data_IF_059664992868
#
_entry.id   IF_059664992868
#
_cell.length_a   1.000
_cell.length_b   1.000
_cell.length_c   1.000
_cell.angle_alpha   90.00
_cell.angle_beta   90.00
_cell.angle_gamma   90.00
#
_symmetry.space_group_name_H-M   'P 1'
#
loop_
_entity.id
_entity.type
_entity.pdbx_description
1 polymer ?
#
# COMPACT_ATOMS: atom_id res chain seq x y z
N UNK A 1 42.92 -59.82 -24.26
CA UNK A 1 41.31 -59.26 -23.61
C UNK A 1 41.32 -58.30 -22.75
N UNK A 2 41.28 -57.15 -22.87
CA UNK A 2 41.63 -55.94 -21.73
C UNK A 2 40.04 -56.13 -21.60
N UNK A 3 39.73 -55.65 -19.86
CA UNK A 3 38.24 -55.21 -19.46
C UNK A 3 38.55 -53.95 -19.16
N UNK A 4 37.86 -52.73 -19.60
CA UNK A 4 37.89 -51.67 -19.27
C UNK A 4 36.64 -51.70 -17.92
N UNK A 5 37.32 -51.29 -17.33
CA UNK A 5 36.12 -51.15 -16.26
C UNK A 5 36.11 -49.32 -16.13
N UNK A 6 34.48 -49.47 -16.52
CA UNK A 6 33.67 -48.00 -16.70
C UNK A 6 33.49 -47.99 -15.18
N UNK A 7 34.15 -46.59 -14.88
CA UNK A 7 33.41 -45.67 -13.66
C UNK A 7 32.59 -44.76 -13.27
N UNK A 8 31.23 -45.04 -13.29
CA UNK A 8 30.46 -44.46 -13.38
C UNK A 8 30.55 -43.36 -11.95
N UNK A 9 30.38 -42.37 -11.94
CA UNK A 9 30.71 -40.92 -11.06
C UNK A 9 29.40 -40.72 -10.97
N UNK A 10 28.63 -40.97 -10.02
CA UNK A 10 27.69 -40.68 -9.45
C UNK A 10 27.58 -38.88 -8.67
N UNK A 11 27.15 -38.13 -9.38
CA UNK A 11 27.48 -36.56 -8.91
C UNK A 11 26.00 -36.76 -8.13
N UNK A 12 26.21 -36.40 -6.72
CA UNK A 12 25.14 -36.00 -5.58
C UNK A 12 25.19 -35.19 -5.48
N UNK A 13 24.46 -34.50 -6.44
CA UNK A 13 23.81 -33.05 -6.33
C UNK A 13 23.53 -32.36 -4.66
N UNK A 14 24.10 -32.66 -3.92
CA UNK A 14 23.24 -31.86 -2.78
C UNK A 14 22.33 -30.65 -2.97
N UNK A 15 21.59 -30.81 -2.91
CA UNK A 15 20.63 -29.41 -2.73
C UNK A 15 20.15 -29.14 -1.58
N UNK A 16 21.11 -28.42 -1.47
CA UNK A 16 20.75 -27.87 -0.09
C UNK A 16 19.20 -26.89 0.05
N UNK A 17 18.68 -27.04 1.11
CA UNK A 17 17.26 -26.99 1.64
C UNK A 17 17.32 -25.33 1.63
N UNK A 18 16.97 -24.93 0.51
CA UNK A 18 17.22 -23.33 0.14
C UNK A 18 15.92 -22.72 1.14
N UNK A 19 16.07 -22.16 2.61
CA UNK A 19 15.42 -21.86 3.39
C UNK A 19 13.97 -21.12 3.18
N UNK A 20 12.85 -21.68 3.05
CA UNK A 20 11.67 -20.92 2.40
C UNK A 20 11.40 -19.91 2.92
N UNK A 21 11.76 -18.88 2.09
CA UNK A 21 11.45 -17.25 2.16
C UNK A 21 10.77 -16.79 2.76
N UNK A 22 10.13 -16.38 3.86
CA UNK A 22 8.77 -15.97 3.60
C UNK A 22 8.26 -14.85 3.08
N UNK A 23 7.27 -15.01 2.07
CA UNK A 23 6.87 -13.88 1.00
C UNK A 23 6.22 -12.77 1.25
N UNK A 24 5.47 -13.04 2.91
CA UNK A 24 4.82 -11.70 3.77
C UNK A 24 6.03 -11.35 4.16
N UNK A 25 6.89 -11.55 4.99
CA UNK A 25 8.11 -11.18 5.62
C UNK A 25 9.18 -10.39 4.95
N UNK A 26 9.44 -10.85 3.19
CA UNK A 26 9.96 -9.89 2.74
C UNK A 26 9.25 -8.97 2.23
N UNK A 27 7.94 -9.20 1.54
CA UNK A 27 6.74 -8.16 0.89
C UNK A 27 7.06 -6.95 2.32
N UNK A 28 6.78 -7.28 3.09
CA UNK A 28 6.31 -5.93 4.48
C UNK A 28 8.25 -5.59 4.64
N UNK A 29 9.66 -5.96 4.71
CA UNK A 29 10.98 -5.63 4.84
C UNK A 29 10.96 -4.79 3.35
N UNK A 30 10.85 -5.00 2.11
CA UNK A 30 11.32 -4.42 0.71
C UNK A 30 10.44 -3.36 0.42
N UNK A 31 9.18 -3.11 1.07
CA UNK A 31 8.39 -2.05 0.57
C UNK A 31 8.67 -0.84 1.09
N UNK A 32 9.17 0.02 -0.11
CA UNK A 32 9.62 1.44 -0.10
C UNK A 32 8.42 2.59 0.04
N UNK A 33 8.89 3.52 0.27
CA UNK A 33 7.80 4.77 -0.81
C UNK A 33 8.05 5.30 -1.77
N UNK A 34 7.11 5.20 -3.38
CA UNK A 34 7.55 5.14 -4.01
C UNK A 34 6.83 6.85 -4.53
N UNK A 35 8.13 8.09 -4.67
CA UNK A 35 7.26 9.29 -5.36
C UNK A 35 7.06 9.29 -6.79
N UNK A 36 8.46 8.84 -7.55
CA UNK A 36 8.15 9.08 -9.18
C UNK A 36 8.15 7.43 -9.54
N UNK A 37 6.75 7.81 -11.18
CA UNK A 37 6.40 6.74 -11.71
C UNK A 37 6.59 6.73 -13.14
N UNK A 38 6.79 5.69 -13.78
CA UNK A 38 6.36 6.00 -14.93
C UNK A 38 5.19 6.39 -15.77
N UNK A 39 5.13 6.69 -16.78
CA UNK A 39 3.39 7.30 -17.64
C UNK A 39 2.76 5.98 -18.05
N UNK A 40 3.47 4.67 -17.77
CA UNK A 40 2.98 3.08 -18.11
C UNK A 40 1.18 3.64 -17.33
N UNK A 41 0.31 2.94 -18.02
CA UNK A 41 -0.60 2.62 -17.11
C UNK A 41 -0.71 1.80 -16.06
N UNK A 42 -1.74 1.67 -15.16
CA UNK A 42 -1.92 0.43 -14.02
C UNK A 42 -2.88 -0.54 -14.82
N UNK A 43 -2.66 -1.80 -15.24
CA UNK A 43 -4.06 -2.61 -14.96
C UNK A 43 -5.40 -2.91 -14.21
N UNK A 44 -6.27 -2.69 -14.58
CA UNK A 44 -7.39 -2.53 -13.73
C UNK A 44 -7.86 -3.61 -13.26
N UNK A 45 -7.28 -5.25 -13.81
CA UNK A 45 -7.14 -5.67 -12.11
C UNK A 45 -6.03 -5.82 -11.59
N UNK A 46 -5.42 -5.23 -11.52
CA UNK A 46 -4.09 -5.08 -10.18
C UNK A 46 -4.85 -3.45 -9.20
N UNK A 47 -5.33 -3.20 -9.55
CA UNK A 47 -6.28 -1.90 -8.79
C UNK A 47 -7.17 -2.88 -8.37
N UNK A 48 -8.00 -3.21 -8.72
CA UNK A 48 -8.71 -4.71 -8.14
C UNK A 48 -8.39 -5.13 -7.30
N UNK A 49 -7.66 -6.04 -7.92
CA UNK A 49 -6.55 -6.82 -6.25
C UNK A 49 -6.15 -5.87 -4.89
N UNK A 50 -5.27 -4.74 -5.08
CA UNK A 50 -5.28 -3.84 -4.15
C UNK A 50 -6.27 -3.52 -3.15
N UNK A 51 -7.68 -2.98 -4.09
CA UNK A 51 -8.58 -2.78 -3.42
C UNK A 51 -9.00 -4.14 -2.67
N UNK A 52 -9.40 -5.11 -2.95
CA UNK A 52 -9.45 -6.26 -2.45
C UNK A 52 -8.77 -6.77 -1.45
N UNK A 53 -7.70 -6.42 -1.28
CA UNK A 53 -6.72 -6.02 -0.04
C UNK A 53 -6.74 -5.94 1.13
N UNK A 54 -6.76 -4.10 0.34
CA UNK A 54 -7.41 -3.21 1.51
C UNK A 54 -8.81 -3.23 2.19
N UNK A 55 -9.54 -3.86 1.57
CA UNK A 55 -11.19 -4.04 2.13
C UNK A 55 -10.83 -5.59 2.96
N UNK A 56 -9.84 -6.35 3.05
CA UNK A 56 -9.51 -7.48 3.59
C UNK A 56 -9.21 -7.45 5.28
N UNK A 57 -8.75 -5.66 5.47
CA UNK A 57 -8.07 -5.05 6.63
C UNK A 57 -9.30 -5.35 8.29
N UNK A 58 -8.22 -5.85 9.32
CA UNK A 58 -9.56 -5.77 10.21
C UNK A 58 -9.90 -4.46 10.30
N UNK A 59 -11.39 -4.58 11.29
CA UNK A 59 -11.59 -3.20 11.67
C UNK A 59 -12.59 -3.53 12.67
N UNK A 60 -12.78 -2.15 13.58
CA UNK A 60 -13.35 -2.22 14.96
C UNK A 60 -14.65 -3.01 14.91
N UNK A 61 -15.13 -3.65 15.63
CA UNK A 61 -16.61 -4.15 15.61
C UNK A 61 -16.65 -4.70 14.14
N UNK A 62 -15.83 -4.97 13.51
CA UNK A 62 -16.09 -5.27 12.18
C UNK A 62 -17.28 -4.51 10.93
N UNK A 63 -16.67 -3.06 11.30
CA UNK A 63 -17.27 -1.80 10.88
C UNK A 63 -17.14 -1.36 9.41
N UNK A 64 -15.88 -1.72 8.96
CA UNK A 64 -15.50 -1.81 7.83
C UNK A 64 -15.67 -0.32 7.17
N UNK A 65 -15.52 0.85 7.46
CA UNK A 65 -15.97 1.82 7.74
C UNK A 65 -15.44 2.97 6.44
N UNK A 66 -14.00 1.98 5.36
CA UNK A 66 -13.08 2.49 4.44
C UNK A 66 -14.14 2.87 3.37
N UNK A 67 -14.11 3.93 2.26
CA UNK A 67 -14.25 4.24 0.83
C UNK A 67 -13.02 4.24 -0.12
N UNK A 68 -13.16 3.73 -0.73
CA UNK A 68 -12.00 3.93 -1.31
C UNK A 68 -12.46 4.91 -3.25
N UNK A 69 -11.83 6.17 -3.56
CA UNK A 69 -11.90 6.57 -4.70
C UNK A 69 -10.88 6.59 -5.76
N UNK A 70 -10.95 6.06 -6.54
CA UNK A 70 -9.48 5.90 -7.92
C UNK A 70 -9.54 6.85 -9.14
N UNK A 71 -8.80 7.81 -8.95
CA UNK A 71 -8.95 8.74 -9.44
C UNK A 71 -7.99 8.43 -10.49
N UNK A 72 -8.33 8.38 -12.16
CA UNK A 72 -7.59 8.36 -13.48
C UNK A 72 -7.54 9.36 -14.22
N UNK A 73 -8.42 10.50 -14.03
CA UNK A 73 -8.50 11.44 -14.53
C UNK A 73 -7.31 12.33 -14.49
N UNK A 74 -6.58 13.09 -15.65
CA UNK A 74 -5.72 13.82 -15.45
C UNK A 74 -6.15 15.24 -14.82
N UNK A 75 -7.15 15.53 -14.94
CA UNK A 75 -7.15 17.22 -14.61
C UNK A 75 -7.88 17.28 -13.19
N UNK A 76 -8.26 16.26 -12.73
CA UNK A 76 -8.53 15.95 -11.43
C UNK A 76 -7.85 15.48 -10.46
N UNK A 77 -6.15 14.57 -11.20
CA UNK A 77 -5.06 14.43 -10.48
C UNK A 77 -4.16 15.59 -10.65
N UNK A 78 -4.08 16.73 -11.50
CA UNK A 78 -3.71 17.85 -11.23
C UNK A 78 -4.15 18.74 -10.95
N UNK A 79 -5.31 18.78 -10.24
CA UNK A 79 -6.27 19.97 -9.35
C UNK A 79 -5.85 19.32 -7.94
N UNK A 80 -6.01 17.64 -7.64
CA UNK A 80 -5.60 17.81 -6.11
C UNK A 80 -4.08 17.44 -6.08
N UNK A 81 -3.27 17.34 -7.07
CA UNK A 81 -2.05 17.73 -6.76
C UNK A 81 -1.26 19.29 -6.68
N UNK A 82 -2.03 20.47 -6.93
CA UNK A 82 -1.47 21.46 -6.98
C UNK A 82 -2.22 22.18 -5.53
N UNK A 83 -3.42 21.75 -5.27
CA UNK A 83 -4.55 21.96 -4.15
C UNK A 83 -3.92 21.33 -2.68
N UNK A 84 -2.74 20.13 -2.85
CA UNK A 84 -2.19 19.71 -1.66
C UNK A 84 -0.84 19.22 -2.06
N UNK A 85 -0.13 20.34 -1.39
CA UNK A 85 1.75 20.43 -1.93
C UNK A 85 2.29 19.32 -1.24
N UNK A 86 1.83 18.45 -0.36
CA UNK A 86 2.33 17.12 0.09
C UNK A 86 2.06 15.84 -0.86
N UNK A 87 1.02 16.21 -1.75
CA UNK A 87 0.74 15.09 -3.24
C UNK A 87 0.78 15.15 -4.09
N UNK A 88 2.03 15.93 -4.56
CA UNK A 88 2.38 16.62 -6.03
C UNK A 88 2.65 15.28 -6.78
N UNK A 89 3.51 14.49 -6.41
CA UNK A 89 3.58 13.34 -7.12
C UNK A 89 2.40 12.74 -7.57
N UNK A 90 1.38 12.72 -7.12
CA UNK A 90 0.14 12.65 -7.70
C UNK A 90 -0.23 12.75 -8.64
N UNK A 91 0.36 14.09 -9.38
CA UNK A 91 -0.52 14.41 -10.95
C UNK A 91 0.64 13.79 -11.67
N UNK A 92 2.06 12.58 -10.91
CA UNK A 92 2.49 12.20 -12.40
C UNK A 92 2.18 10.45 -12.09
N UNK A 93 1.55 10.45 -11.03
CA UNK A 93 1.11 8.73 -11.12
C UNK A 93 0.13 8.78 -12.60
N UNK A 94 0.32 6.99 -12.66
CA UNK A 94 -1.08 6.95 -13.51
C UNK A 94 -2.60 7.05 -12.91
N UNK A 95 -2.41 6.51 -11.59
CA UNK A 95 -3.74 6.57 -10.80
C UNK A 95 -3.42 7.04 -9.42
N UNK A 96 -4.31 7.52 -8.90
CA UNK A 96 -4.60 7.96 -7.37
C UNK A 96 -5.63 7.17 -6.74
N UNK A 97 -5.45 6.69 -5.51
CA UNK A 97 -6.21 5.96 -4.78
C UNK A 97 -6.70 7.25 -3.64
N UNK A 98 -8.01 7.66 -3.35
CA UNK A 98 -8.41 8.68 -2.15
C UNK A 98 -8.65 7.13 -1.19
N UNK A 99 -8.42 6.92 -0.17
CA UNK A 99 -8.59 6.18 0.84
C UNK A 99 -9.53 7.36 2.00
N UNK A 100 -10.60 7.07 2.31
CA UNK A 100 -11.69 7.75 2.89
C UNK A 100 -12.75 6.48 4.00
N UNK A 101 -13.02 7.59 4.92
CA UNK A 101 -14.01 6.90 5.98
C UNK A 101 -15.56 7.03 5.77
N UNK A 102 -16.20 6.22 5.60
CA UNK A 102 -17.65 6.70 5.96
C UNK A 102 -17.95 6.69 7.08
N UNK A 103 -18.17 7.77 7.64
CA UNK A 103 -18.68 8.32 9.25
C UNK A 103 -20.00 7.61 9.78
N UNK A 104 -20.78 7.69 8.55
CA UNK A 104 -22.18 6.45 8.92
C UNK A 104 -21.85 5.18 9.19
N UNK A 105 -20.41 4.63 9.05
CA UNK A 105 -20.57 3.13 9.44
C UNK A 105 -19.47 3.15 10.72
N UNK A 106 -18.94 3.95 11.34
CA UNK A 106 -18.00 4.01 12.41
C UNK A 106 -18.68 3.48 13.66
N UNK A 107 -17.75 3.17 14.47
CA UNK A 107 -18.77 3.14 15.87
C UNK A 107 -19.09 4.48 16.49
N UNK A 108 -19.93 4.32 17.61
CA UNK A 108 -20.27 5.78 18.53
C UNK A 108 -19.84 5.43 19.73
N UNK A 109 -20.10 6.44 20.53
CA UNK A 109 -19.34 7.25 21.47
C UNK A 109 -18.22 7.19 21.72
N UNK A 110 -17.36 6.28 22.96
CA UNK A 110 -15.92 6.51 23.00
C UNK A 110 -15.16 5.71 22.19
N UNK A 111 -15.83 4.85 21.35
CA UNK A 111 -14.95 4.08 20.22
C UNK A 111 -14.61 4.74 18.92
N UNK A 112 -15.86 6.12 18.78
CA UNK A 112 -16.04 7.16 17.39
C UNK A 112 -14.47 7.49 16.74
N UNK A 113 -13.58 7.02 17.38
CA UNK A 113 -12.36 7.57 16.45
C UNK A 113 -11.50 6.06 16.21
N UNK A 114 -11.95 4.97 15.94
CA UNK A 114 -11.19 4.09 15.78
C UNK A 114 -11.34 3.50 14.32
N UNK A 115 -12.06 4.79 13.56
CA UNK A 115 -12.18 4.56 12.28
C UNK A 115 -10.87 4.94 11.34
N UNK A 116 -10.35 5.55 12.43
CA UNK A 116 -8.92 6.40 12.03
C UNK A 116 -7.97 4.83 11.71
N UNK A 117 -7.84 4.29 12.84
CA UNK A 117 -7.13 2.45 12.68
C UNK A 117 -7.53 1.75 11.65
N UNK A 118 -9.05 1.53 11.21
CA UNK A 118 -9.16 1.12 10.63
C UNK A 118 -9.00 1.65 8.91
N UNK A 119 -9.05 2.37 9.00
CA UNK A 119 -9.20 3.40 7.30
C UNK A 119 -7.17 2.78 7.16
N UNK A 120 -6.44 2.70 8.55
CA UNK A 120 -4.59 2.82 8.39
C UNK A 120 -4.44 1.35 8.38
N UNK A 121 -5.22 0.52 8.40
CA UNK A 121 -4.70 -1.18 8.44
C UNK A 121 -5.34 -1.20 6.78
N UNK A 122 -6.16 -0.92 6.75
CA UNK A 122 -6.77 -0.64 5.22
C UNK A 122 -5.73 0.04 4.01
N UNK A 123 -5.34 1.17 4.24
CA UNK A 123 -4.01 1.74 3.54
C UNK A 123 -2.80 1.31 3.72
N UNK A 124 -2.61 0.21 4.80
CA UNK A 124 -0.90 -0.31 4.92
C UNK A 124 -0.92 -1.57 3.84
N UNK A 125 -2.29 -2.46 4.58
CA UNK A 125 -3.12 -3.53 3.52
C UNK A 125 -2.75 -3.30 1.54
N UNK A 126 -3.04 -2.01 1.77
CA UNK A 126 -3.20 -1.26 0.11
C UNK A 126 -1.72 -1.59 -0.41
N UNK A 127 -0.62 -0.85 0.25
CA UNK A 127 0.59 -0.18 0.31
C UNK A 127 1.02 -1.96 -0.29
N UNK A 128 1.12 -2.76 0.70
CA UNK A 128 1.58 -3.91 0.68
C UNK A 128 0.98 -4.74 -0.77
N UNK A 129 -0.13 -4.56 -0.98
CA UNK A 129 -0.84 -5.20 -2.27
C UNK A 129 -0.30 -4.39 -3.39
N UNK A 130 0.01 -3.00 -3.33
CA UNK A 130 0.93 -2.90 -4.39
C UNK A 130 2.27 -3.06 -4.80
N UNK A 131 2.95 -3.59 -3.40
CA UNK A 131 4.04 -3.74 -3.93
C UNK A 131 4.64 -5.04 -4.48
N UNK A 132 3.54 -5.63 -4.01
CA UNK A 132 3.61 -7.37 -4.22
C UNK A 132 3.32 -7.73 -5.74
N UNK A 133 3.03 -6.33 -6.61
CA UNK A 133 2.53 -6.78 -7.60
C UNK A 133 3.39 -5.70 -8.66
N UNK A 134 4.47 -5.96 -7.91
CA UNK A 134 5.56 -4.99 -8.88
C UNK A 134 5.33 -3.36 -8.95
N UNK A 135 4.28 -2.80 -8.35
CA UNK A 135 3.95 -1.00 -8.54
C UNK A 135 4.62 -0.59 -6.74
N UNK A 136 4.85 0.84 -7.62
CA UNK A 136 4.95 1.57 -6.17
C UNK A 136 4.16 2.24 -5.88
N UNK A 137 3.81 2.66 -4.23
CA UNK A 137 2.94 3.44 -3.57
C UNK A 137 3.63 4.33 -2.78
N UNK A 138 2.83 5.39 -2.34
CA UNK A 138 3.40 6.78 -0.92
C UNK A 138 2.08 6.74 -0.07
N UNK A 139 1.69 6.70 0.83
CA UNK A 139 0.67 6.74 1.36
C UNK A 139 1.27 8.50 1.98
N UNK A 140 0.18 9.62 1.85
CA UNK A 140 -0.09 10.79 1.65
C UNK A 140 -0.94 11.10 2.75
N UNK A 141 -0.99 11.91 3.90
CA UNK A 141 -1.73 11.83 4.75
C UNK A 141 -2.78 12.77 4.86
N UNK A 142 -3.85 13.09 4.86
CA UNK A 142 -4.90 14.41 4.29
C UNK A 142 -5.69 14.49 6.22
N UNK A 143 -6.01 13.60 6.34
CA UNK A 143 -6.60 13.59 7.87
C UNK A 143 -5.20 13.42 9.25
N UNK A 144 -5.60 14.27 10.02
CA UNK A 144 -6.16 15.41 10.86
C UNK A 144 -6.00 16.62 9.87
N UNK A 145 -5.65 16.70 9.02
CA UNK A 145 -5.59 18.58 8.38
C UNK A 145 -6.71 19.02 7.38
N UNK A 146 -6.53 20.20 7.18
CA UNK A 146 -7.57 21.06 6.50
C UNK A 146 -7.33 20.46 4.91
N UNK A 147 -6.30 19.53 4.63
CA UNK A 147 -6.14 18.62 3.61
C UNK A 147 -7.42 17.99 2.98
N UNK A 148 -8.01 17.32 4.07
CA UNK A 148 -8.81 16.44 4.06
C UNK A 148 -10.13 17.05 3.71
N UNK A 149 -10.38 18.36 4.01
CA UNK A 149 -11.69 19.24 3.82
C UNK A 149 -11.33 19.79 2.29
N UNK A 150 -10.16 20.28 1.51
CA UNK A 150 -9.91 20.42 0.33
C UNK A 150 -9.93 19.32 -0.36
N UNK A 151 -9.93 17.99 -0.15
CA UNK A 151 -9.67 16.89 -1.05
C UNK A 151 -11.21 16.64 -1.18
N UNK A 152 -12.10 16.89 0.22
CA UNK A 152 -13.14 16.28 -0.47
C UNK A 152 -14.41 17.58 -1.54
N UNK A 153 -13.72 18.77 -1.06
CA UNK A 153 -14.43 19.76 -1.49
C UNK A 153 -14.22 19.55 -3.38
N UNK A 154 -12.65 19.32 -3.67
CA UNK A 154 -12.51 18.88 -5.10
C UNK A 154 -13.19 17.48 -5.25
N UNK A 155 -13.28 16.71 -4.73
CA UNK A 155 -13.88 15.36 -5.19
C UNK A 155 -15.65 15.51 -4.86
N UNK A 156 -16.14 16.60 -4.52
CA UNK A 156 -17.37 16.30 -4.13
C UNK A 156 -18.04 15.80 -3.52
N UNK A 157 -17.57 15.62 -2.28
CA UNK A 157 -17.68 13.91 -1.69
C UNK A 157 -18.60 14.76 -0.51
N UNK A 158 -20.37 13.79 0.21
CA UNK A 158 -21.16 14.41 1.04
C UNK A 158 -19.88 14.23 2.66
N UNK A 159 -20.63 15.03 3.41
CA UNK A 159 -20.17 15.36 4.88
C UNK A 159 -19.41 14.51 5.34
N UNK A 160 -20.62 12.79 5.46
CA UNK A 160 -20.12 11.73 6.05
C UNK A 160 -18.71 11.06 5.54
N UNK A 161 -18.69 11.50 3.84
CA UNK A 161 -17.25 10.22 3.66
C UNK A 161 -16.44 11.79 3.51
N UNK A 162 -15.06 11.45 4.77
CA UNK A 162 -13.54 11.96 4.87
C UNK A 162 -12.73 11.21 4.60
N UNK A 163 -11.71 12.26 3.23
CA UNK A 163 -10.54 11.93 3.13
C UNK A 163 -9.33 11.22 4.06
N UNK A 164 -9.47 10.41 4.34
CA UNK A 164 -7.71 10.19 5.12
C UNK A 164 -6.67 9.99 4.24
N UNK A 165 -6.04 9.31 3.40
CA UNK A 165 -4.86 9.31 2.69
C UNK A 165 -5.37 9.46 1.21
N UNK A 166 -4.46 10.15 0.48
CA UNK A 166 -4.03 10.19 -1.01
C UNK A 166 -2.72 9.49 -1.19
N UNK A 167 -3.09 8.04 -1.97
CA UNK A 167 -2.21 6.55 -2.79
C UNK A 167 -1.77 7.45 -4.11
N UNK A 168 -0.96 7.35 -4.85
CA UNK A 168 -0.48 7.77 -5.73
C UNK A 168 0.03 6.20 -6.06
N UNK A 169 -0.01 5.37 -7.21
CA UNK A 169 -0.18 4.19 -7.56
C UNK A 169 0.54 4.28 -8.99
N UNK A 170 1.70 3.28 -8.69
CA UNK A 170 1.82 3.45 -10.74
C UNK A 170 3.33 2.28 -10.68
N UNK A 171 4.25 2.07 -11.43
CA UNK A 171 5.31 1.37 -12.01
C UNK A 171 6.00 2.55 -11.44
N UNK A 172 7.32 1.76 -10.92
CA UNK A 172 8.60 2.85 -10.39
C UNK A 172 9.31 3.48 -11.27
N UNK A 173 9.69 4.90 -11.10
CA UNK A 173 10.45 5.36 -12.35
C UNK A 173 12.13 4.89 -12.11
N UNK A 174 12.40 4.55 -10.70
CA UNK A 174 13.07 4.61 -10.28
C UNK A 174 13.84 3.71 -9.24
N UNK A 175 14.81 2.95 -8.97
CA UNK A 175 14.45 1.79 -7.85
C UNK A 175 14.89 2.78 -6.51
N UNK A 176 13.77 2.20 -5.30
CA UNK A 176 13.87 3.13 -4.08
C UNK A 176 14.30 1.96 -3.28
N UNK A 177 15.57 2.07 -2.61
CA UNK A 177 15.98 1.18 -1.55
C UNK A 177 14.93 1.20 0.01
N UNK A 178 15.02 -0.22 0.65
CA UNK A 178 13.77 -0.28 1.74
C UNK A 178 14.92 0.86 2.66
N UNK A 179 14.24 1.03 3.89
CA UNK A 179 14.65 1.87 5.31
C UNK A 179 14.83 0.32 5.85
N UNK A 180 15.87 0.56 6.59
CA UNK A 180 16.00 -0.62 7.88
C UNK A 180 15.35 0.57 9.05
N UNK A 181 14.36 -0.08 9.41
CA UNK A 181 13.55 1.04 10.81
C UNK A 181 14.04 0.15 12.31
N UNK A 182 14.47 -0.99 12.29
CA UNK A 182 14.96 -1.69 13.26
C UNK A 182 15.60 -1.33 14.90
N UNK A 183 15.18 -1.48 15.76
CA UNK A 183 15.48 -0.27 16.78
C UNK A 183 14.88 -1.25 18.50
N UNK A 184 15.92 -1.84 18.73
CA UNK A 184 15.22 -2.62 19.88
C UNK A 184 15.45 -1.97 21.40
N UNK A 185 15.31 -0.58 21.35
CA UNK A 185 15.26 0.42 22.26
C UNK A 185 14.11 0.69 22.40
N UNK A 186 13.09 0.36 21.62
CA UNK A 186 11.73 0.39 21.28
C UNK A 186 11.00 -1.12 21.45
N UNK A 187 11.78 -1.78 22.10
CA UNK A 187 10.60 -2.95 22.82
C UNK A 187 10.89 -3.15 24.38
N UNK A 188 9.71 -3.33 24.70
CA UNK A 188 10.18 -3.82 26.19
C UNK A 188 9.59 -4.73 26.84
N UNK A 189 10.54 -5.86 27.43
CA UNK A 189 9.68 -6.94 27.61
C UNK A 189 9.29 -6.67 29.17
N UNK A 190 7.80 -7.14 29.08
CA UNK A 190 7.36 -7.21 30.59
C UNK A 190 7.13 -5.74 31.59
N UNK A 191 7.52 -5.34 32.64
CA UNK A 191 7.44 -3.68 33.57
C UNK A 191 9.20 -3.64 33.65
#
# INVERSE_FOLDING_TARGET
MKKELLAAALCLTFCAPAAAQNAVLDNIATRASVRQFKSEPVEKDKITQILKAAMSAPSAMNKQPWRFIVVDDAALKNELAQSLPNARMGAKAPVVIIVCADMDKTIAGDGKSFWIQDVSAATQNLLLAAHSLGLGAVWTGLYPTARSQTAAAILKLPENIVPFALVPVGYPATDVAPKDKWDETKIQYNR
#
